data_IF_070243240320
#
_entry.id   IF_070243240320
#
_cell.length_a   1.000
_cell.length_b   1.000
_cell.length_c   1.000
_cell.angle_alpha   90.00
_cell.angle_beta   90.00
_cell.angle_gamma   90.00
#
_symmetry.space_group_name_H-M   'P 1'
#
loop_
_entity.id
_entity.type
_entity.pdbx_description
1 polymer ?
#
# COMPACT_ATOMS: atom_id res chain seq x y z
N UNK A 1 10.25 -1.49 -28.48
CA UNK A 1 9.62 -1.95 -26.95
C UNK A 1 9.82 -3.21 -27.38
N UNK A 2 10.73 -4.15 -26.18
CA UNK A 2 10.38 -4.96 -25.78
C UNK A 2 9.41 -5.87 -25.10
N UNK A 3 8.39 -6.41 -25.86
CA UNK A 3 7.19 -6.67 -25.43
C UNK A 3 7.36 -7.92 -24.19
N UNK A 4 7.57 -6.87 -22.72
CA UNK A 4 7.37 -7.97 -21.79
C UNK A 4 6.57 -8.59 -21.51
N UNK A 5 6.60 -10.09 -21.06
CA UNK A 5 5.34 -10.58 -21.17
C UNK A 5 4.99 -10.79 -19.30
N UNK A 6 3.81 -10.27 -19.87
CA UNK A 6 3.43 -10.03 -17.91
C UNK A 6 3.35 -11.56 -16.69
N UNK A 7 3.71 -11.40 -15.57
CA UNK A 7 3.67 -12.67 -14.43
C UNK A 7 2.42 -12.96 -14.55
N UNK A 8 1.45 -11.50 -14.04
CA UNK A 8 0.20 -11.82 -14.01
C UNK A 8 -0.89 -11.12 -14.96
N UNK A 9 -2.11 -10.98 -15.41
CA UNK A 9 -2.87 -10.35 -15.94
C UNK A 9 -4.31 -10.75 -15.05
N UNK A 10 -4.55 -9.94 -14.35
CA UNK A 10 -6.09 -10.07 -13.89
C UNK A 10 -7.41 -8.63 -14.13
N UNK A 11 -8.03 -9.35 -14.65
CA UNK A 11 -9.73 -8.41 -14.71
C UNK A 11 -10.36 -8.90 -13.80
N UNK A 12 -11.23 -8.06 -13.48
CA UNK A 12 -11.95 -7.73 -12.64
C UNK A 12 -13.83 -7.24 -12.97
N UNK A 13 -14.71 -7.62 -12.04
CA UNK A 13 -15.84 -7.41 -12.58
C UNK A 13 -16.00 -5.72 -11.75
N UNK A 14 -16.70 -4.70 -12.20
CA UNK A 14 -16.81 -3.45 -11.35
C UNK A 14 -17.40 -3.46 -9.77
N UNK A 15 -18.39 -4.75 -9.60
CA UNK A 15 -18.24 -4.95 -8.28
C UNK A 15 -17.18 -5.54 -7.60
N UNK A 16 -16.61 -6.49 -7.85
CA UNK A 16 -15.23 -6.82 -7.28
C UNK A 16 -14.11 -6.16 -6.74
N UNK A 17 -14.21 -4.85 -7.57
CA UNK A 17 -12.78 -3.83 -7.77
C UNK A 17 -13.63 -2.74 -6.90
N UNK A 18 -15.10 -2.30 -7.11
CA UNK A 18 -15.56 -1.58 -5.66
C UNK A 18 -15.38 -2.06 -4.43
N UNK A 19 -15.40 -3.67 -4.29
CA UNK A 19 -15.42 -3.87 -2.85
C UNK A 19 -13.83 -3.99 -2.30
N UNK A 20 -12.95 -4.34 -3.51
CA UNK A 20 -11.71 -4.14 -2.81
C UNK A 20 -10.83 -2.95 -2.75
N UNK A 21 -11.71 -2.17 -3.34
CA UNK A 21 -11.53 0.06 -2.43
C UNK A 21 -11.95 0.00 -1.65
N UNK A 22 -13.10 -0.60 -1.25
CA UNK A 22 -13.73 -0.60 0.13
C UNK A 22 -12.99 -1.15 1.37
N UNK A 23 -12.40 -2.35 0.73
CA UNK A 23 -11.61 -3.08 2.23
C UNK A 23 -9.95 -2.34 1.74
N UNK A 24 -9.75 -2.48 0.54
CA UNK A 24 -8.44 -1.32 0.70
C UNK A 24 -8.38 0.16 1.17
N UNK A 25 -9.28 0.73 1.11
CA UNK A 25 -9.68 2.37 2.11
C UNK A 25 -9.71 2.54 3.44
N UNK A 26 -10.93 0.95 3.97
CA UNK A 26 -10.91 0.79 5.06
C UNK A 26 -9.80 0.64 6.48
N UNK A 27 -9.00 0.05 5.48
CA UNK A 27 -7.09 -0.84 5.72
C UNK A 27 -6.56 0.77 5.96
N UNK A 28 -6.27 0.97 5.36
CA UNK A 28 -5.60 2.54 5.01
C UNK A 28 -6.26 3.86 5.78
N UNK A 29 -7.78 3.88 6.55
CA UNK A 29 -7.66 4.72 7.19
C UNK A 29 -7.56 4.49 8.47
N UNK A 30 -7.30 3.15 8.96
CA UNK A 30 -7.53 2.51 10.21
C UNK A 30 -5.75 2.64 10.48
N UNK A 31 -4.95 2.57 9.68
CA UNK A 31 -3.98 3.21 9.90
C UNK A 31 -3.73 4.34 9.52
N UNK A 32 -4.47 4.72 9.08
CA UNK A 32 -4.17 6.54 9.37
C UNK A 32 -4.33 7.33 10.60
N UNK A 33 -5.56 6.48 11.51
CA UNK A 33 -5.79 6.83 12.30
C UNK A 33 -4.69 6.71 13.52
N UNK A 34 -4.26 5.73 13.60
CA UNK A 34 -3.20 4.87 14.43
C UNK A 34 -1.62 5.59 14.09
N UNK A 35 -1.46 6.25 13.10
CA UNK A 35 -0.26 7.61 12.52
C UNK A 35 -1.02 8.81 13.23
N UNK A 36 -2.33 9.21 13.19
CA UNK A 36 -2.68 10.50 13.71
C UNK A 36 -2.35 10.30 15.32
N UNK A 37 -3.20 9.14 16.00
CA UNK A 37 -2.35 8.86 18.05
C UNK A 37 -0.86 8.82 18.20
N UNK A 38 -0.65 8.20 17.33
CA UNK A 38 0.87 8.52 17.51
C UNK A 38 1.54 9.86 17.72
N UNK A 39 1.13 10.58 16.39
CA UNK A 39 1.43 11.80 16.91
C UNK A 39 0.86 12.84 17.82
N UNK A 40 -0.27 12.43 18.78
CA UNK A 40 -0.78 13.41 19.55
C UNK A 40 -0.44 12.55 20.77
N UNK A 41 0.81 11.57 20.99
CA UNK A 41 1.30 10.81 22.21
C UNK A 41 2.68 11.46 22.25
N UNK A 42 3.27 11.48 20.79
CA UNK A 42 4.76 11.34 20.40
C UNK A 42 4.91 12.97 20.47
N UNK A 43 4.24 13.34 20.06
CA UNK A 43 4.78 15.12 19.46
C UNK A 43 4.71 16.20 20.82
N UNK A 44 3.81 15.88 21.72
CA UNK A 44 3.74 17.02 22.69
C UNK A 44 4.63 16.60 23.47
N UNK A 45 5.34 14.96 23.73
CA UNK A 45 6.23 14.86 24.75
C UNK A 45 7.60 15.16 24.07
N UNK A 46 7.52 15.20 23.11
CA UNK A 46 8.97 15.86 22.65
C UNK A 46 9.14 17.41 22.51
N UNK A 47 8.09 18.35 22.54
CA UNK A 47 7.62 19.31 22.49
C UNK A 47 8.32 19.72 24.18
N UNK A 48 7.63 19.21 24.54
CA UNK A 48 7.82 19.37 25.86
C UNK A 48 9.25 19.63 26.65
N UNK A 49 9.70 17.99 26.26
CA UNK A 49 11.38 17.95 26.51
C UNK A 49 12.46 18.56 25.69
N UNK A 50 12.13 18.79 25.16
CA UNK A 50 13.02 19.63 23.79
C UNK A 50 12.16 21.72 23.86
N UNK A 51 11.60 21.77 23.84
CA UNK A 51 11.20 23.67 23.73
C UNK A 51 10.60 24.08 25.46
N UNK A 52 10.44 22.98 26.34
CA UNK A 52 10.13 23.52 27.60
C UNK A 52 8.81 24.20 27.26
N UNK A 53 7.87 23.59 26.31
CA UNK A 53 6.32 24.06 26.31
C UNK A 53 5.31 23.23 27.13
N UNK A 54 4.90 23.72 28.07
CA UNK A 54 3.27 23.32 28.42
C UNK A 54 2.93 21.88 28.10
N UNK A 55 2.39 21.09 28.61
CA UNK A 55 1.74 19.94 27.42
C UNK A 55 0.57 20.06 26.88
N UNK A 56 -0.19 21.01 27.87
CA UNK A 56 -1.39 21.40 26.92
C UNK A 56 -1.50 22.67 25.74
N UNK A 57 -0.19 23.33 25.89
CA UNK A 57 0.10 24.34 24.32
C UNK A 57 0.52 23.35 23.33
N UNK A 58 1.53 21.80 23.81
CA UNK A 58 2.22 21.03 22.86
C UNK A 58 0.97 20.23 22.47
N UNK A 59 -0.17 19.27 23.27
CA UNK A 59 -1.07 18.93 22.54
C UNK A 59 -1.67 19.41 21.96
N UNK A 60 -2.44 21.08 21.72
CA UNK A 60 -3.11 21.77 21.11
C UNK A 60 -1.77 22.03 19.55
N UNK A 61 -1.08 21.91 19.90
CA UNK A 61 -0.25 22.38 18.31
C UNK A 61 0.36 21.40 17.97
N UNK A 62 -0.48 20.29 18.27
CA UNK A 62 0.12 18.47 17.36
C UNK A 62 -1.15 18.36 16.91
N UNK A 63 -2.63 19.04 16.88
CA UNK A 63 -3.69 18.11 16.63
C UNK A 63 -3.36 18.41 15.27
N UNK A 64 -3.68 19.76 14.99
CA UNK A 64 -3.29 20.07 13.41
C UNK A 64 -2.80 19.07 12.31
N UNK A 65 -1.67 18.74 12.84
CA UNK A 65 -0.69 17.76 12.48
C UNK A 65 -1.35 16.31 12.27
N UNK A 66 -1.88 15.95 13.24
CA UNK A 66 -2.54 14.40 13.58
C UNK A 66 -3.71 14.23 12.77
N UNK A 67 -4.49 15.06 12.00
CA UNK A 67 -5.50 15.62 10.95
C UNK A 67 -4.62 15.56 9.47
N UNK A 68 -4.23 16.69 9.63
CA UNK A 68 -3.62 17.06 8.33
C UNK A 68 -2.61 15.96 7.66
N UNK A 69 -1.76 15.07 8.42
CA UNK A 69 -0.75 14.27 7.70
C UNK A 69 -1.41 13.01 7.42
N UNK A 70 -1.83 12.62 8.32
CA UNK A 70 -3.19 11.83 7.75
C UNK A 70 -4.23 11.58 6.50
N UNK A 71 -4.72 12.87 6.58
CA UNK A 71 -5.04 13.53 5.46
C UNK A 71 -5.25 13.49 4.14
N UNK A 72 -3.79 14.45 4.31
CA UNK A 72 -2.67 14.38 2.96
C UNK A 72 -2.18 13.17 2.50
N UNK A 73 -2.13 11.98 3.08
CA UNK A 73 -1.60 10.59 2.87
C UNK A 73 -2.87 9.64 2.09
N UNK A 74 -3.96 10.13 2.62
CA UNK A 74 -5.11 9.15 2.08
C UNK A 74 -5.37 9.92 0.79
N UNK A 75 -5.31 11.38 0.53
CA UNK A 75 -5.32 12.09 -0.83
C UNK A 75 -4.68 11.72 -1.87
N UNK A 76 -2.83 11.68 -1.49
CA UNK A 76 -2.07 11.35 -2.40
C UNK A 76 -1.45 10.24 -2.68
N UNK A 77 -1.31 9.67 -1.54
CA UNK A 77 -0.83 8.07 -1.46
C UNK A 77 -1.68 7.13 -2.29
N UNK A 78 -3.32 6.79 -2.48
CA UNK A 78 -4.42 5.76 -2.89
C UNK A 78 -4.91 6.22 -4.15
N UNK A 79 -4.55 7.06 -4.89
CA UNK A 79 -4.95 7.87 -5.78
C UNK A 79 -5.40 6.84 -7.03
N UNK A 80 -4.87 5.68 -6.94
CA UNK A 80 -5.28 4.78 -7.78
C UNK A 80 -6.56 3.81 -7.68
N UNK A 81 -6.62 3.89 -6.20
CA UNK A 81 -8.14 3.29 -5.65
C UNK A 81 -9.32 4.39 -6.01
N UNK A 82 -9.54 3.87 -7.04
CA UNK A 82 -11.29 4.53 -7.53
C UNK A 82 -12.20 4.25 -7.61
N UNK A 83 -13.35 3.83 -7.58
CA UNK A 83 -14.28 3.04 -7.53
C UNK A 83 -15.00 3.31 -9.27
N UNK A 84 -16.04 2.80 -9.57
CA UNK A 84 -16.75 2.88 -10.67
C UNK A 84 -15.97 2.93 -11.52
N UNK A 85 -14.55 2.26 -11.69
CA UNK A 85 -13.61 1.86 -12.91
C UNK A 85 -14.57 1.14 -14.37
N UNK A 86 -14.36 1.68 -15.02
CA UNK A 86 -14.59 0.89 -16.56
C UNK A 86 -13.23 -0.47 -16.80
N UNK A 87 -14.20 -1.50 -16.97
CA UNK A 87 -12.92 -2.39 -17.05
C UNK A 87 -11.96 -2.55 -15.86
N UNK A 88 -11.69 -2.60 -15.01
CA UNK A 88 -10.96 -2.81 -14.08
C UNK A 88 -9.94 -3.97 -14.42
N UNK A 89 -8.19 -3.72 -13.91
CA UNK A 89 -7.64 -4.48 -14.64
C UNK A 89 -6.02 -4.92 -13.50
N UNK A 90 -6.02 -5.54 -13.40
CA UNK A 90 -4.09 -5.10 -12.68
C UNK A 90 -3.66 -6.03 -13.75
N UNK A 91 -2.23 -5.58 -13.61
CA UNK A 91 -1.31 -6.43 -14.83
C UNK A 91 0.52 -6.25 -13.96
N UNK A 92 0.92 -7.18 -13.52
CA UNK A 92 2.27 -7.45 -12.72
C UNK A 92 2.93 -7.67 -14.05
N UNK A 93 4.53 -7.15 -13.85
CA UNK A 93 5.88 -7.46 -14.72
C UNK A 93 6.90 -7.41 -13.77
N UNK A 94 7.87 -7.61 -14.39
CA UNK A 94 9.06 -7.79 -13.26
C UNK A 94 9.63 -6.50 -12.95
N UNK A 95 9.24 -5.23 -13.26
CA UNK A 95 9.85 -3.73 -13.06
C UNK A 95 8.69 -2.79 -12.63
N UNK A 96 7.68 -3.49 -12.89
CA UNK A 96 5.91 -2.48 -12.62
C UNK A 96 5.37 -2.70 -12.67
N UNK A 97 4.09 -3.05 -11.72
CA UNK A 97 2.56 -3.34 -12.03
C UNK A 97 2.03 -2.06 -12.38
N UNK A 98 0.80 -2.54 -12.97
CA UNK A 98 0.07 -1.78 -13.97
C UNK A 98 -1.72 -1.75 -13.07
N UNK A 99 -2.01 -0.76 -12.40
CA UNK A 99 -3.58 -0.67 -11.74
C UNK A 99 -4.32 0.01 -12.27
N UNK A 100 -5.19 0.00 -13.40
CA UNK A 100 -6.18 0.71 -14.16
C UNK A 100 -5.25 1.88 -14.99
N UNK A 101 -3.93 1.16 -15.25
CA UNK A 101 -3.40 2.82 -16.13
C UNK A 101 -2.26 2.94 -15.09
N UNK A 102 -3.06 3.36 -14.03
CA UNK A 102 -1.23 3.99 -13.44
C UNK A 102 -0.07 2.86 -13.02
N UNK A 103 0.51 3.18 -13.25
CA UNK A 103 2.18 2.55 -13.51
C UNK A 103 2.91 2.73 -12.01
N UNK A 104 3.04 1.59 -11.05
CA UNK A 104 3.96 1.57 -9.97
C UNK A 104 5.46 0.67 -10.26
N UNK A 105 5.94 1.48 -9.79
CA UNK A 105 7.59 0.94 -10.01
C UNK A 105 7.66 0.25 -9.03
N UNK A 106 7.99 -1.34 -9.18
CA UNK A 106 8.39 -2.79 -8.21
C UNK A 106 9.33 -3.23 -8.16
N UNK A 107 10.32 -3.32 -9.18
CA UNK A 107 11.97 -3.17 -9.15
C UNK A 107 12.82 -2.42 -9.98
N UNK A 108 14.01 -1.76 -9.76
CA UNK A 108 14.33 -0.88 -10.36
C UNK A 108 15.81 -1.15 -10.06
N UNK A 109 16.89 -0.16 -10.46
CA UNK A 109 18.37 -0.07 -9.97
C UNK A 109 17.98 0.43 -8.02
N UNK A 110 16.87 0.93 -7.93
CA UNK A 110 17.00 1.26 -6.18
C UNK A 110 16.03 0.54 -5.68
N UNK A 111 15.19 -0.31 -6.18
CA UNK A 111 13.77 -0.32 -5.49
C UNK A 111 13.79 -2.32 -5.84
N UNK A 112 13.21 -2.71 -4.98
CA UNK A 112 12.77 -3.96 -5.46
C UNK A 112 11.82 -4.64 -4.77
N UNK A 113 11.10 -5.92 -4.57
CA UNK A 113 10.14 -6.25 -4.38
C UNK A 113 10.76 -7.59 -3.54
N UNK A 114 10.88 -6.71 -1.69
CA UNK A 114 11.05 -7.40 -0.84
C UNK A 114 10.55 -8.64 -0.37
N UNK A 115 9.31 -8.93 -0.41
CA UNK A 115 8.32 -9.76 -0.17
C UNK A 115 6.90 -10.18 -0.94
N UNK A 116 6.52 -11.04 -1.22
CA UNK A 116 5.66 -11.38 -2.34
C UNK A 116 4.70 -12.73 -1.05
N UNK A 117 3.64 -12.21 -0.37
CA UNK A 117 2.44 -13.07 0.09
C UNK A 117 1.15 -13.22 -0.29
N UNK A 118 0.40 -14.04 0.02
CA UNK A 118 -1.55 -13.91 -0.16
C UNK A 118 -1.65 -13.33 1.57
N UNK A 119 -2.42 -12.46 1.66
CA UNK A 119 -2.77 -12.59 3.56
C UNK A 119 -4.63 -12.55 2.79
N UNK A 120 -5.08 -12.71 3.88
CA UNK A 120 -6.61 -13.06 3.66
C UNK A 120 -7.19 -11.24 4.48
N UNK A 121 -8.08 -11.03 3.52
CA UNK A 121 -9.10 -9.73 4.05
C UNK A 121 -10.34 -9.64 4.46
N UNK A 122 -11.12 -8.98 4.70
CA UNK A 122 -12.48 -9.42 5.10
C UNK A 122 -13.38 -9.67 3.74
N UNK A 123 -14.09 -9.95 4.45
CA UNK A 123 -15.85 -10.63 3.67
C UNK A 123 -14.45 -12.11 2.78
N UNK A 124 -13.97 -13.22 3.71
CA UNK A 124 -12.78 -13.91 2.96
C UNK A 124 -12.65 -13.58 1.88
N UNK A 125 -12.43 -12.84 1.36
CA UNK A 125 -11.45 -12.62 0.14
C UNK A 125 -9.44 -12.36 0.31
N UNK A 126 -8.86 -12.47 -0.84
CA UNK A 126 -7.71 -12.94 -0.55
C UNK A 126 -6.80 -11.84 -1.28
N UNK A 127 -5.92 -10.97 -0.89
CA UNK A 127 -5.13 -10.20 -1.75
C UNK A 127 -3.48 -10.57 -1.77
N UNK A 128 -3.39 -10.36 -2.41
CA UNK A 128 -1.54 -10.29 -3.22
C UNK A 128 -1.03 -9.18 -2.79
N UNK A 129 -0.33 -9.36 -1.30
CA UNK A 129 0.30 -8.12 -1.43
C UNK A 129 1.94 -8.04 -1.51
N UNK A 130 2.30 -7.10 -1.98
CA UNK A 130 3.93 -6.72 -2.74
C UNK A 130 3.88 -5.64 -2.17
N UNK A 131 5.29 -6.13 -1.04
CA UNK A 131 6.20 -5.23 -0.04
C UNK A 131 7.46 -4.60 -0.98
N UNK A 132 7.31 -3.31 -1.38
CA UNK A 132 8.42 -2.77 -2.06
C UNK A 132 9.19 -1.78 -1.22
N UNK A 133 10.68 -2.60 -1.38
CA UNK A 133 11.62 -1.55 -0.67
C UNK A 133 12.89 -1.04 -1.46
N UNK A 134 12.95 -0.01 -1.14
CA UNK A 134 14.01 0.98 -1.50
C UNK A 134 15.27 1.61 -0.48
N UNK A 135 15.95 1.86 -0.98
CA UNK A 135 16.94 2.41 -0.55
C UNK A 135 17.10 3.81 -0.11
N UNK A 136 17.10 4.78 0.90
CA UNK A 136 17.39 6.12 1.03
C UNK A 136 18.73 6.20 2.18
N UNK A 137 18.83 7.81 2.26
CA UNK A 137 19.71 8.14 2.76
C UNK A 137 19.79 7.96 4.36
N UNK A 138 18.71 7.78 4.79
CA UNK A 138 18.34 7.54 6.21
C UNK A 138 18.29 5.39 6.48
N UNK A 139 18.31 5.30 5.52
CA UNK A 139 18.18 3.72 5.41
C UNK A 139 16.94 3.13 4.79
N UNK A 140 16.61 2.01 4.50
CA UNK A 140 15.87 1.35 3.59
C UNK A 140 14.39 1.86 4.33
N UNK A 141 13.33 2.52 3.21
CA UNK A 141 11.88 2.54 3.23
C UNK A 141 11.37 1.28 2.40
N UNK A 142 10.06 1.17 2.74
CA UNK A 142 9.25 0.12 2.09
C UNK A 142 7.76 0.68 2.42
N UNK A 143 7.05 0.36 1.12
CA UNK A 143 5.58 0.47 0.51
C UNK A 143 4.91 -0.85 0.81
N UNK A 144 3.63 -1.19 0.75
CA UNK A 144 2.72 -2.32 0.78
C UNK A 144 1.51 -2.18 -0.23
N UNK A 145 2.13 -2.82 -1.39
CA UNK A 145 0.55 -2.50 -2.63
C UNK A 145 -0.03 -3.83 -2.26
N UNK A 146 -1.06 -3.53 -2.20
CA UNK A 146 -2.25 -4.90 -2.38
C UNK A 146 -2.99 -4.96 -3.19
N UNK A 147 -3.17 -6.16 -3.89
CA UNK A 147 -4.20 -6.29 -5.34
C UNK A 147 -4.97 -7.31 -4.91
N UNK A 148 -6.68 -7.74 -5.17
CA UNK A 148 -7.59 -8.42 -5.10
C UNK A 148 -6.68 -9.77 -5.63
N UNK A 149 -7.09 -10.88 -5.25
CA UNK A 149 -7.23 -12.39 -6.16
C UNK A 149 -7.95 -12.50 -6.93
N UNK A 150 -8.72 -12.47 -8.02
CA UNK A 150 -9.77 -13.13 -8.21
C UNK A 150 -9.79 -14.79 -7.56
N UNK A 151 -10.89 -15.06 -7.63
CA UNK A 151 -11.25 -16.63 -7.00
C UNK A 151 -11.12 -17.50 -8.12
N UNK A 152 -11.03 -17.90 -9.07
CA UNK A 152 -10.78 -18.32 -10.38
C UNK A 152 -9.06 -18.38 -10.76
N UNK A 153 -8.42 -17.02 -9.80
CA UNK A 153 -6.96 -16.96 -9.91
C UNK A 153 -6.27 -17.49 -8.72
N UNK A 154 -6.70 -17.79 -7.73
CA UNK A 154 -5.92 -17.85 -6.08
C UNK A 154 -4.37 -19.36 -6.62
N UNK A 155 -4.60 -20.03 -7.47
CA UNK A 155 -4.02 -21.00 -7.83
C UNK A 155 -2.31 -20.26 -8.43
N UNK A 156 -2.73 -19.53 -9.43
CA UNK A 156 -2.05 -18.81 -10.30
C UNK A 156 -0.85 -17.90 -9.65
N UNK A 157 -1.53 -17.12 -8.77
CA UNK A 157 -1.19 -16.26 -7.30
C UNK A 157 -0.61 -17.39 -6.11
N UNK A 158 -0.24 -18.37 -5.86
CA UNK A 158 0.41 -19.29 -5.40
C UNK A 158 1.44 -19.72 -6.11
N UNK A 159 1.30 -20.02 -7.32
CA UNK A 159 2.46 -20.48 -7.90
C UNK A 159 3.58 -19.11 -8.25
N UNK A 160 3.01 -17.92 -8.60
CA UNK A 160 4.08 -16.30 -8.37
C UNK A 160 4.30 -16.23 -7.32
N UNK A 161 3.78 -16.87 -6.04
CA UNK A 161 4.73 -16.73 -4.74
C UNK A 161 5.88 -17.76 -4.61
N UNK A 162 5.40 -18.74 -5.00
CA UNK A 162 6.31 -20.00 -5.33
C UNK A 162 7.75 -19.93 -5.37
N UNK A 163 7.56 -19.14 -6.86
CA UNK A 163 8.17 -19.19 -8.16
C UNK A 163 9.42 -17.82 -7.15
N UNK A 164 8.67 -16.68 -6.96
CA UNK A 164 9.32 -15.63 -6.05
C UNK A 164 10.42 -16.34 -5.17
N UNK A 165 9.78 -16.72 -3.99
CA UNK A 165 10.98 -17.56 -3.25
C UNK A 165 11.88 -18.61 -3.40
N UNK A 166 11.99 -19.36 -4.63
CA UNK A 166 12.35 -20.00 -5.30
C UNK A 166 13.79 -19.67 -6.05
N UNK A 167 13.56 -18.80 -6.73
CA UNK A 167 14.34 -17.76 -8.02
C UNK A 167 15.44 -16.78 -6.97
N UNK A 168 14.94 -16.80 -4.86
CA UNK A 168 15.94 -16.08 -4.50
C UNK A 168 16.78 -16.80 -3.86
N UNK A 169 16.48 -18.46 -4.04
CA UNK A 169 17.26 -19.07 -2.98
C UNK A 169 18.86 -19.51 -4.02
#
# INVERSE_FOLDING_TARGET
MKTENPLIQWQYSQEEWNEFVDIEKANKKEDNIYFGLAILLIVPFGLMFYRGTSFLFSLLFSIPFAVLIPFLRMKFSYKHLQKNVFNPHVILYNDYMLINNHRIEVASKRKRIKNLKIIDAKSNKKLLEVDIQWATRKGPTNDEFRILIPENKLSEAEKLVENFYSDDN
#
